data_IF_402208259567
#
_entry.id   IF_402208259567
#
_cell.length_a   1.000
_cell.length_b   1.000
_cell.length_c   1.000
_cell.angle_alpha   90.00
_cell.angle_beta   90.00
_cell.angle_gamma   90.00
#
_symmetry.space_group_name_H-M   'P 1'
#
loop_
_entity.id
_entity.type
_entity.pdbx_description
1 polymer ?
#
# COMPACT_ATOMS: atom_id res chain seq x y z
N UNK A 1 -37.67 -78.31 -2.87
CA UNK A 1 -36.61 -79.34 -3.57
C UNK A 1 -36.00 -79.41 -1.44
N UNK A 2 -36.33 -80.53 -0.80
CA UNK A 2 -36.07 -80.96 0.23
C UNK A 2 -36.56 -82.45 0.05
N UNK A 3 -35.98 -83.40 0.39
CA UNK A 3 -36.17 -84.84 0.24
C UNK A 3 -36.55 -85.59 1.38
N UNK A 4 -37.59 -86.36 1.54
CA UNK A 4 -37.53 -87.48 2.11
C UNK A 4 -37.93 -88.99 1.54
N UNK A 5 -37.87 -90.28 2.18
CA UNK A 5 -37.58 -91.33 1.61
C UNK A 5 -38.93 -92.54 1.71
N UNK A 6 -39.11 -93.39 0.40
CA UNK A 6 -40.15 -94.52 0.58
C UNK A 6 -39.36 -95.38 1.45
N UNK A 7 -40.74 -96.51 1.87
CA UNK A 7 -40.20 -98.15 1.64
C UNK A 7 -41.21 -98.44 1.03
N UNK A 8 -41.03 -100.23 1.04
CA UNK A 8 -41.29 -101.33 -0.24
C UNK A 8 -42.53 -102.32 -0.09
N UNK A 9 -42.88 -102.53 -1.10
CA UNK A 9 -44.07 -103.33 -1.51
C UNK A 9 -44.15 -104.83 -0.08
N UNK A 10 -45.14 -105.64 -0.14
CA UNK A 10 -45.04 -106.79 -1.34
C UNK A 10 -46.40 -106.98 -2.02
N UNK A 11 -46.15 -108.23 -2.74
CA UNK A 11 -47.24 -108.57 -3.78
C UNK A 11 -48.35 -109.06 -3.62
N UNK A 12 -49.32 -109.34 -4.44
CA UNK A 12 -50.48 -109.81 -4.82
C UNK A 12 -51.29 -110.78 -4.39
N UNK A 13 -52.06 -111.23 -4.07
CA UNK A 13 -52.75 -112.27 -4.77
C UNK A 13 -54.05 -112.11 -5.61
N UNK A 14 -54.25 -112.32 -7.13
CA UNK A 14 -55.03 -112.93 -7.39
C UNK A 14 -56.38 -112.40 -8.02
N UNK A 15 -56.48 -112.00 -9.35
CA UNK A 15 -57.43 -111.48 -9.60
C UNK A 15 -58.83 -112.46 -9.99
N UNK A 16 -60.29 -111.50 -9.71
CA UNK A 16 -61.55 -111.74 -9.68
C UNK A 16 -61.63 -111.42 -10.88
N UNK A 17 -61.96 -112.55 -12.24
CA UNK A 17 -62.66 -111.95 -13.28
C UNK A 17 -62.97 -110.32 -14.01
N UNK A 18 -62.21 -110.51 -15.49
CA UNK A 18 -62.95 -109.57 -16.18
C UNK A 18 -64.65 -109.20 -16.28
N UNK A 19 -65.40 -108.79 -15.20
CA UNK A 19 -66.48 -108.51 -15.59
C UNK A 19 -66.35 -106.93 -16.71
N UNK A 20 -67.85 -107.26 -17.58
CA UNK A 20 -67.92 -106.87 -18.60
C UNK A 20 -67.59 -105.07 -18.92
N UNK A 21 -67.13 -104.51 -19.69
CA UNK A 21 -66.93 -103.39 -20.28
C UNK A 21 -68.22 -102.59 -20.58
N UNK A 22 -69.17 -102.61 -20.03
CA UNK A 22 -70.46 -102.43 -20.44
C UNK A 22 -70.32 -100.77 -20.35
N UNK A 23 -70.18 -100.02 -21.66
CA UNK A 23 -70.49 -98.72 -21.99
C UNK A 23 -70.84 -97.56 -21.16
N UNK A 24 -69.86 -97.22 -20.32
CA UNK A 24 -69.47 -96.39 -19.09
C UNK A 24 -69.51 -95.05 -19.91
N UNK A 25 -68.58 -94.84 -20.85
CA UNK A 25 -68.32 -93.42 -22.07
C UNK A 25 -69.99 -92.26 -21.84
N UNK A 26 -71.16 -93.41 -22.15
CA UNK A 26 -71.90 -92.37 -22.04
C UNK A 26 -72.36 -92.13 -20.63
N UNK A 27 -72.12 -92.54 -19.87
CA UNK A 27 -72.53 -92.16 -18.06
C UNK A 27 -71.55 -90.95 -17.70
N UNK A 28 -70.19 -91.01 -18.35
CA UNK A 28 -69.61 -89.94 -17.82
C UNK A 28 -69.90 -88.56 -18.75
N UNK A 29 -69.96 -88.74 -20.26
CA UNK A 29 -70.38 -87.84 -20.96
C UNK A 29 -71.48 -86.84 -20.15
N UNK A 30 -72.78 -87.73 -19.96
CA UNK A 30 -73.94 -87.43 -19.30
C UNK A 30 -73.53 -86.50 -17.97
N UNK A 31 -72.40 -87.08 -17.17
CA UNK A 31 -72.52 -86.49 -15.55
C UNK A 31 -71.87 -84.99 -16.63
N UNK A 32 -70.86 -84.96 -17.34
CA UNK A 32 -69.90 -83.99 -17.34
C UNK A 32 -71.11 -82.67 -17.87
N UNK A 33 -71.90 -82.90 -18.82
CA UNK A 33 -73.00 -82.32 -19.55
C UNK A 33 -74.04 -82.04 -18.27
N UNK A 34 -73.79 -82.81 -17.33
CA UNK A 34 -75.30 -82.30 -16.38
C UNK A 34 -74.59 -81.63 -15.40
N UNK A 35 -73.31 -81.72 -14.62
CA UNK A 35 -72.96 -80.69 -14.27
C UNK A 35 -72.39 -78.88 -15.17
N UNK A 36 -72.30 -79.50 -16.37
CA UNK A 36 -72.12 -78.03 -17.20
C UNK A 36 -73.42 -77.47 -17.28
N UNK A 37 -74.47 -78.01 -17.60
CA UNK A 37 -76.08 -77.51 -17.52
C UNK A 37 -76.32 -77.09 -16.37
N UNK A 38 -75.94 -77.71 -15.11
CA UNK A 38 -76.71 -77.50 -13.63
C UNK A 38 -75.70 -76.08 -13.31
N UNK A 39 -74.42 -75.87 -14.16
CA UNK A 39 -73.67 -74.54 -13.50
C UNK A 39 -74.11 -73.86 -14.68
N UNK A 40 -74.16 -73.95 -15.42
CA UNK A 40 -74.86 -72.68 -16.36
C UNK A 40 -76.57 -71.97 -16.22
N UNK A 41 -77.05 -73.07 -15.42
CA UNK A 41 -78.07 -72.84 -14.95
C UNK A 41 -78.26 -71.97 -13.69
N UNK A 42 -77.18 -72.71 -13.07
CA UNK A 42 -77.17 -71.61 -11.80
C UNK A 42 -76.27 -70.29 -12.08
N UNK A 43 -75.85 -70.45 -12.72
CA UNK A 43 -74.92 -69.12 -13.25
C UNK A 43 -75.71 -68.14 -13.76
N UNK A 44 -76.95 -68.64 -14.93
CA UNK A 44 -78.07 -67.52 -15.60
C UNK A 44 -79.20 -66.92 -14.30
N UNK A 45 -78.93 -67.75 -13.05
CA UNK A 45 -79.81 -67.56 -11.88
C UNK A 45 -79.57 -66.12 -11.74
N UNK A 46 -78.16 -66.98 -11.15
CA UNK A 46 -77.23 -66.14 -9.97
C UNK A 46 -76.69 -64.59 -10.39
N UNK A 47 -76.32 -64.44 -11.82
CA UNK A 47 -75.61 -63.20 -12.60
C UNK A 47 -76.51 -61.53 -12.67
N UNK A 48 -78.22 -62.23 -12.67
CA UNK A 48 -78.77 -61.23 -13.00
C UNK A 48 -79.07 -60.49 -11.74
N UNK A 49 -79.58 -61.30 -10.27
CA UNK A 49 -79.48 -60.48 -9.19
C UNK A 49 -78.10 -60.07 -8.59
N UNK A 50 -76.91 -60.93 -9.04
CA UNK A 50 -76.09 -59.90 -8.36
C UNK A 50 -75.88 -58.82 -8.81
N UNK A 51 -76.08 -58.53 -10.56
CA UNK A 51 -75.84 -57.06 -10.73
C UNK A 51 -76.65 -56.55 -10.72
N UNK A 52 -78.16 -56.49 -9.97
CA UNK A 52 -78.71 -55.90 -9.37
C UNK A 52 -78.59 -55.33 -8.49
N UNK A 53 -78.12 -56.33 -7.22
CA UNK A 53 -77.46 -55.49 -6.36
C UNK A 53 -76.61 -55.08 -6.30
N UNK A 54 -75.24 -54.81 -7.01
CA UNK A 54 -74.23 -54.17 -7.50
C UNK A 54 -74.84 -52.82 -7.98
N UNK A 55 -75.46 -52.84 -8.80
CA UNK A 55 -76.34 -51.55 -9.53
C UNK A 55 -76.73 -50.84 -8.42
N UNK A 56 -77.69 -51.55 -7.71
CA UNK A 56 -78.39 -50.82 -6.60
C UNK A 56 -77.56 -50.29 -5.14
N UNK A 57 -75.79 -51.31 -5.18
CA UNK A 57 -75.12 -50.66 -4.20
C UNK A 57 -74.04 -49.30 -4.73
N UNK A 58 -73.60 -49.06 -6.22
CA UNK A 58 -73.19 -48.23 -7.02
C UNK A 58 -74.23 -47.24 -6.67
N UNK A 59 -75.63 -47.07 -6.80
CA UNK A 59 -76.51 -46.41 -6.71
C UNK A 59 -76.29 -45.27 -5.05
N UNK A 60 -76.32 -46.42 -4.47
CA UNK A 60 -76.41 -46.09 -3.13
C UNK A 60 -74.86 -45.09 -2.36
N UNK A 61 -74.06 -45.74 -2.91
CA UNK A 61 -72.14 -45.16 -3.00
C UNK A 61 -72.41 -44.13 -3.91
N UNK A 62 -73.26 -43.72 -4.97
CA UNK A 62 -73.25 -42.48 -5.62
C UNK A 62 -73.67 -41.54 -4.82
N UNK A 63 -75.19 -41.97 -4.25
CA UNK A 63 -76.17 -40.91 -3.70
C UNK A 63 -75.37 -40.95 -2.45
N UNK A 64 -74.49 -41.49 -1.63
CA UNK A 64 -73.62 -40.95 -0.55
C UNK A 64 -72.51 -40.03 -0.56
N UNK A 65 -71.65 -40.22 -1.45
CA UNK A 65 -71.04 -39.62 -2.62
C UNK A 65 -71.64 -38.02 -2.68
N UNK A 66 -72.78 -37.63 -3.55
CA UNK A 66 -73.08 -36.73 -3.45
C UNK A 66 -74.04 -35.88 -2.39
N UNK A 67 -74.69 -36.45 -1.20
CA UNK A 67 -74.90 -36.55 0.14
C UNK A 67 -73.37 -35.67 0.60
N UNK A 68 -72.19 -36.49 0.66
CA UNK A 68 -70.93 -35.81 1.00
C UNK A 68 -70.97 -34.24 0.96
N UNK A 69 -70.62 -34.37 -0.73
CA UNK A 69 -70.45 -32.91 -1.45
C UNK A 69 -71.73 -32.43 -1.53
N UNK A 70 -73.03 -32.44 -1.16
CA UNK A 70 -73.94 -31.26 -0.98
C UNK A 70 -73.63 -30.72 0.56
N UNK A 71 -73.06 -31.67 1.60
CA UNK A 71 -72.55 -30.85 2.97
C UNK A 71 -71.68 -29.91 2.94
N UNK A 72 -70.62 -30.90 2.18
CA UNK A 72 -69.16 -30.02 1.84
C UNK A 72 -69.38 -28.83 1.31
N UNK A 73 -70.41 -28.45 0.23
CA UNK A 73 -70.55 -27.85 -0.37
C UNK A 73 -71.42 -26.65 0.52
N UNK A 74 -72.14 -26.84 1.20
CA UNK A 74 -73.11 -26.08 2.24
C UNK A 74 -72.15 -25.87 3.49
N UNK A 75 -71.39 -26.35 3.84
CA UNK A 75 -70.22 -26.01 4.73
C UNK A 75 -69.52 -25.06 4.32
N UNK A 76 -68.60 -24.73 2.90
CA UNK A 76 -68.06 -23.85 2.44
C UNK A 76 -69.14 -22.42 2.18
N UNK A 77 -69.97 -22.77 2.06
CA UNK A 77 -70.81 -21.49 1.87
C UNK A 77 -71.50 -21.13 3.12
N UNK A 78 -71.51 -21.74 3.79
CA UNK A 78 -71.88 -21.17 5.11
C UNK A 78 -70.49 -20.08 5.98
N UNK A 79 -69.33 -21.09 5.72
CA UNK A 79 -67.70 -20.67 5.96
C UNK A 79 -67.52 -19.29 5.04
N UNK A 80 -67.90 -19.10 3.84
CA UNK A 80 -67.89 -18.19 2.80
C UNK A 80 -68.40 -16.99 3.18
N UNK A 81 -70.03 -17.13 3.74
CA UNK A 81 -71.31 -16.06 4.10
C UNK A 81 -70.81 -15.73 5.23
N UNK A 82 -69.93 -16.62 6.40
CA UNK A 82 -69.33 -16.09 7.52
C UNK A 82 -68.49 -14.82 7.64
N UNK A 83 -67.33 -15.20 6.89
CA UNK A 83 -66.37 -14.20 6.04
C UNK A 83 -66.30 -13.04 5.33
N UNK A 84 -67.23 -13.40 4.81
CA UNK A 84 -67.80 -12.01 4.17
C UNK A 84 -68.81 -11.03 4.89
N UNK A 85 -69.41 -11.82 5.98
CA UNK A 85 -70.38 -10.63 7.16
C UNK A 85 -69.36 -10.40 7.73
N UNK A 86 -68.27 -11.06 8.63
CA UNK A 86 -67.23 -10.53 9.00
C UNK A 86 -66.43 -9.24 8.16
N UNK A 87 -65.93 -9.34 7.08
CA UNK A 87 -65.35 -8.54 6.76
C UNK A 87 -66.54 -7.16 6.38
N UNK A 88 -67.55 -7.63 6.41
CA UNK A 88 -68.65 -6.24 6.03
C UNK A 88 -68.67 -5.63 7.56
N UNK A 89 -68.61 -6.30 8.67
CA UNK A 89 -68.70 -5.89 9.82
C UNK A 89 -67.49 -4.58 9.97
N UNK A 90 -66.48 -5.39 10.12
CA UNK A 90 -65.20 -4.57 10.27
C UNK A 90 -65.07 -3.53 9.47
N UNK A 91 -65.37 -3.41 8.08
CA UNK A 91 -65.45 -1.92 7.30
C UNK A 91 -66.75 -1.10 7.77
N UNK A 92 -67.58 -1.82 8.03
CA UNK A 92 -68.57 -0.96 9.22
C UNK A 92 -68.10 -0.08 10.13
N UNK A 93 -67.44 -0.96 10.56
CA UNK A 93 -66.51 -0.90 12.48
C UNK A 93 -65.73 0.40 11.54
N UNK A 94 -64.71 -0.32 11.07
CA UNK A 94 -63.28 0.81 10.42
C UNK A 94 -64.12 2.30 10.06
N UNK A 95 -65.47 2.06 9.39
CA UNK A 95 -65.96 3.11 8.83
C UNK A 95 -66.72 4.19 9.81
N UNK A 96 -67.19 3.73 10.96
CA UNK A 96 -67.36 4.39 12.57
C UNK A 96 -66.54 5.37 13.02
N UNK A 97 -64.94 4.12 13.31
CA UNK A 97 -63.92 4.76 13.67
C UNK A 97 -63.19 5.40 12.91
N UNK A 98 -63.30 6.09 11.55
CA UNK A 98 -63.00 7.31 11.10
C UNK A 98 -63.80 8.25 11.03
N UNK A 99 -65.47 8.06 10.71
CA UNK A 99 -65.71 9.54 11.46
C UNK A 99 -65.72 9.53 13.15
N UNK A 100 -65.72 8.93 13.81
CA UNK A 100 -65.53 9.11 15.07
C UNK A 100 -64.16 9.95 15.22
N UNK A 101 -63.07 9.43 14.64
CA UNK A 101 -61.67 10.05 14.45
C UNK A 101 -61.41 11.34 13.70
N UNK A 102 -62.36 11.95 12.75
CA UNK A 102 -62.78 12.88 12.12
C UNK A 102 -63.40 13.99 12.83
N UNK A 103 -63.94 13.37 13.64
CA UNK A 103 -64.89 13.91 15.13
C UNK A 103 -63.73 14.77 15.89
N UNK A 104 -62.96 13.62 16.37
CA UNK A 104 -61.85 14.65 17.11
C UNK A 104 -60.35 15.43 16.85
N UNK A 105 -60.44 14.72 15.69
CA UNK A 105 -59.06 15.19 14.97
C UNK A 105 -59.08 16.05 14.17
N UNK A 106 -60.13 17.11 13.69
CA UNK A 106 -60.27 17.88 13.18
C UNK A 106 -60.06 18.98 13.59
N UNK A 107 -59.58 19.41 14.70
CA UNK A 107 -58.65 20.69 15.11
C UNK A 107 -57.48 20.90 14.69
N UNK A 108 -56.89 19.74 14.73
CA UNK A 108 -55.48 19.45 14.34
C UNK A 108 -54.66 18.77 13.47
N UNK A 109 -55.09 18.01 12.78
CA UNK A 109 -54.60 17.11 11.73
C UNK A 109 -55.53 17.53 10.51
N UNK A 110 -55.23 17.74 9.17
CA UNK A 110 -56.20 17.84 7.86
C UNK A 110 -55.27 17.13 6.53
N UNK A 111 -56.51 16.63 6.08
CA UNK A 111 -55.71 16.47 4.65
C UNK A 111 -54.87 15.23 4.97
N UNK A 112 -53.83 14.99 3.88
CA UNK A 112 -53.02 13.16 3.97
C UNK A 112 -52.74 13.18 5.38
N UNK A 113 -51.91 13.88 5.69
CA UNK A 113 -51.83 13.67 7.42
C UNK A 113 -52.90 13.19 8.21
N UNK A 114 -54.17 13.70 8.19
CA UNK A 114 -54.98 12.61 9.29
C UNK A 114 -55.47 11.22 8.36
N UNK A 115 -55.44 11.09 7.52
CA UNK A 115 -55.66 9.65 6.74
C UNK A 115 -54.36 8.91 7.18
N UNK A 116 -53.01 9.64 7.17
CA UNK A 116 -51.65 8.35 7.44
C UNK A 116 -52.17 8.25 8.75
N UNK A 117 -52.39 9.60 9.61
CA UNK A 117 -52.57 8.73 11.03
C UNK A 117 -53.74 8.16 11.45
N UNK A 118 -54.75 8.00 11.00
CA UNK A 118 -56.15 6.97 10.95
C UNK A 118 -55.42 5.95 10.94
N UNK A 119 -54.56 5.83 9.60
CA UNK A 119 -53.90 4.08 9.14
C UNK A 119 -53.60 3.52 9.91
N UNK A 120 -52.09 4.39 10.72
CA UNK A 120 -51.50 4.03 11.89
C UNK A 120 -52.03 3.68 12.88
N UNK A 121 -53.21 4.05 13.36
CA UNK A 121 -53.49 4.09 14.66
C UNK A 121 -54.87 2.54 14.20
N UNK A 122 -55.37 2.20 13.07
CA UNK A 122 -56.02 1.23 12.77
C UNK A 122 -54.85 -0.09 12.45
N UNK A 123 -53.81 -0.05 12.18
CA UNK A 123 -53.12 -0.89 11.87
C UNK A 123 -52.44 -1.49 13.16
N UNK A 124 -52.48 -0.93 14.98
CA UNK A 124 -52.26 -0.93 15.55
C UNK A 124 -53.61 -1.66 16.49
N UNK A 125 -55.17 -1.62 16.10
CA UNK A 125 -55.64 -2.03 16.41
C UNK A 125 -56.39 -3.03 15.40
N UNK A 126 -56.46 -3.67 14.79
CA UNK A 126 -56.58 -4.63 13.91
C UNK A 126 -56.58 -5.72 14.11
N UNK A 127 -55.60 -6.27 15.51
CA UNK A 127 -56.11 -7.42 16.72
C UNK A 127 -57.52 -7.22 17.20
N UNK A 128 -57.78 -6.25 17.51
CA UNK A 128 -59.07 -6.15 18.32
C UNK A 128 -60.20 -5.55 17.46
N UNK A 129 -60.00 -5.51 16.86
CA UNK A 129 -61.10 -5.21 15.28
C UNK A 129 -61.71 -7.06 15.01
N UNK A 130 -60.45 -7.77 14.79
CA UNK A 130 -59.99 -9.16 14.11
C UNK A 130 -61.00 -9.97 15.90
N UNK A 131 -60.71 -9.31 16.98
CA UNK A 131 -61.60 -10.04 18.45
C UNK A 131 -63.14 -9.77 18.37
N UNK A 132 -63.03 -8.34 18.09
CA UNK A 132 -64.97 -7.80 18.00
C UNK A 132 -65.57 -8.75 17.12
N UNK A 133 -65.21 -8.61 15.96
CA UNK A 133 -65.88 -9.34 14.66
C UNK A 133 -65.88 -10.81 15.45
N UNK A 134 -64.90 -11.77 15.85
CA UNK A 134 -64.96 -12.94 16.23
C UNK A 134 -66.34 -13.09 17.48
N UNK A 135 -66.49 -12.15 18.83
CA UNK A 135 -67.21 -12.02 19.17
C UNK A 135 -68.63 -11.65 19.02
N UNK A 136 -68.68 -10.90 17.94
CA UNK A 136 -69.73 -10.99 17.15
C UNK A 136 -70.52 -11.96 16.54
N UNK A 137 -69.77 -12.92 15.62
CA UNK A 137 -70.62 -14.06 15.20
C UNK A 137 -70.40 -14.89 16.18
N UNK A 138 -70.19 -15.18 17.66
CA UNK A 138 -70.50 -15.80 18.74
C UNK A 138 -71.39 -15.40 19.27
N UNK A 139 -72.59 -16.44 19.06
CA UNK A 139 -74.08 -16.87 19.60
C UNK A 139 -74.18 -16.59 20.85
N UNK A 140 -73.41 -16.56 21.85
CA UNK A 140 -73.00 -16.42 23.07
C UNK A 140 -72.94 -14.83 23.98
N UNK A 141 -72.57 -14.37 22.89
CA UNK A 141 -71.78 -13.10 22.89
C UNK A 141 -73.50 -11.91 23.55
N UNK A 142 -73.15 -11.66 24.92
CA UNK A 142 -74.21 -10.45 25.33
C UNK A 142 -74.19 -8.94 24.55
N UNK A 143 -75.14 -8.54 24.12
CA UNK A 143 -75.36 -7.07 23.78
C UNK A 143 -74.30 -6.32 24.77
N UNK A 144 -74.61 -6.50 26.23
CA UNK A 144 -73.85 -5.68 26.96
C UNK A 144 -71.75 -6.09 26.93
N UNK A 145 -72.03 -7.16 26.32
CA UNK A 145 -70.17 -7.27 26.04
C UNK A 145 -69.93 -6.90 24.98
N UNK A 146 -70.84 -6.79 23.38
CA UNK A 146 -70.59 -6.17 22.38
C UNK A 146 -70.16 -4.78 22.75
N UNK A 147 -71.04 -4.26 23.56
CA UNK A 147 -71.35 -2.41 23.91
C UNK A 147 -70.02 -2.16 24.42
N UNK A 148 -69.43 -3.02 25.76
CA UNK A 148 -68.29 -3.06 26.29
C UNK A 148 -66.77 -3.08 25.78
N UNK A 149 -67.09 -4.31 24.97
CA UNK A 149 -65.68 -4.11 23.68
C UNK A 149 -65.78 -2.87 22.34
N UNK A 150 -66.80 -2.70 21.96
CA UNK A 150 -66.58 -1.12 21.22
C UNK A 150 -66.63 -0.01 22.08
N UNK A 151 -66.54 -0.06 23.19
CA UNK A 151 -66.20 1.14 24.19
C UNK A 151 -64.88 1.09 24.43
N UNK A 152 -64.20 -0.11 24.49
CA UNK A 152 -62.70 -0.20 24.93
C UNK A 152 -61.93 0.10 23.25
N UNK A 153 -62.51 -0.26 22.44
CA UNK A 153 -62.03 -0.07 21.29
C UNK A 153 -61.90 1.87 20.86
N UNK A 154 -63.11 2.11 21.32
CA UNK A 154 -62.60 3.36 20.91
C UNK A 154 -61.93 4.42 22.21
N UNK A 155 -61.57 4.17 23.15
CA UNK A 155 -60.75 4.39 24.22
C UNK A 155 -59.51 4.07 24.04
N UNK A 156 -58.80 2.70 23.04
CA UNK A 156 -58.32 2.62 22.78
C UNK A 156 -57.97 3.48 21.23
N UNK A 157 -58.46 3.57 20.90
CA UNK A 157 -58.43 4.74 19.32
C UNK A 157 -57.95 6.10 19.81
N UNK A 158 -58.59 6.58 20.94
CA UNK A 158 -58.36 8.17 21.50
C UNK A 158 -56.86 7.92 22.00
N UNK A 159 -56.60 7.10 22.67
CA UNK A 159 -55.38 6.83 23.42
C UNK A 159 -54.11 6.49 22.32
N UNK A 160 -54.05 5.68 21.54
CA UNK A 160 -53.52 5.35 20.45
C UNK A 160 -53.41 6.84 19.74
N UNK A 161 -54.34 7.24 19.01
CA UNK A 161 -54.55 8.70 18.90
C UNK A 161 -53.51 9.83 19.08
N UNK A 162 -53.57 9.88 20.25
CA UNK A 162 -53.33 11.00 21.50
C UNK A 162 -51.89 10.41 21.20
N UNK A 163 -51.24 9.73 21.81
CA UNK A 163 -49.83 8.79 21.69
C UNK A 163 -49.21 9.07 19.99
N UNK A 164 -50.15 8.83 19.18
CA UNK A 164 -49.04 8.84 17.86
C UNK A 164 -48.70 10.73 17.36
N UNK A 165 -50.03 11.55 18.16
CA UNK A 165 -50.02 12.79 18.15
C UNK A 165 -49.02 13.66 18.42
N UNK A 166 -48.83 12.95 20.02
CA UNK A 166 -47.46 13.62 20.62
C UNK A 166 -46.21 12.91 19.94
N UNK A 167 -46.48 11.85 19.51
CA UNK A 167 -45.00 11.29 18.81
C UNK A 167 -44.63 12.22 17.67
N UNK A 168 -45.50 12.51 16.95
CA UNK A 168 -45.78 13.54 16.01
C UNK A 168 -45.12 14.84 15.89
N UNK A 169 -45.60 15.36 16.66
CA UNK A 169 -45.61 16.82 17.78
C UNK A 169 -43.55 17.00 18.06
N UNK A 170 -43.65 15.74 19.24
CA UNK A 170 -42.50 15.45 19.21
C UNK A 170 -41.15 15.18 18.60
N UNK A 171 -41.55 14.66 17.03
CA UNK A 171 -40.50 14.55 16.21
C UNK A 171 -40.21 15.77 15.17
N UNK A 172 -41.53 16.65 14.58
CA UNK A 172 -41.16 17.97 13.71
C UNK A 172 -40.75 18.98 15.37
N UNK A 173 -40.61 19.23 16.23
CA UNK A 173 -40.07 20.01 17.41
C UNK A 173 -38.85 19.48 17.28
N UNK A 174 -37.92 18.05 17.32
CA UNK A 174 -36.82 17.18 16.97
C UNK A 174 -36.17 17.77 15.51
N UNK A 175 -36.87 18.18 14.60
CA UNK A 175 -36.65 18.17 13.11
C UNK A 175 -36.48 19.56 12.92
N UNK A 176 -36.79 20.25 13.84
CA UNK A 176 -36.97 21.97 13.82
C UNK A 176 -35.66 22.30 14.46
N UNK A 177 -35.23 21.55 15.87
CA UNK A 177 -34.04 22.09 16.39
C UNK A 177 -32.74 21.08 16.17
N UNK A 178 -32.80 20.21 15.18
CA UNK A 178 -31.73 19.76 14.62
C UNK A 178 -31.74 20.61 13.11
N UNK A 179 -32.53 21.17 12.41
CA UNK A 179 -32.31 21.84 11.27
C UNK A 179 -31.64 23.49 11.91
N UNK A 180 -32.35 23.96 12.87
CA UNK A 180 -31.41 25.12 13.55
C UNK A 180 -30.32 24.57 14.45
N UNK A 181 -29.95 23.46 14.70
CA UNK A 181 -28.51 23.22 14.95
C UNK A 181 -27.79 23.16 13.44
N UNK A 182 -28.12 22.67 12.83
CA UNK A 182 -27.41 22.50 12.15
C UNK A 182 -26.99 23.66 10.63
N UNK A 183 -27.87 24.48 10.90
CA UNK A 183 -27.63 25.64 9.91
C UNK A 183 -27.31 26.63 10.95
N UNK A 184 -27.32 27.09 11.82
CA UNK A 184 -27.58 28.27 12.93
C UNK A 184 -25.86 28.06 13.59
N UNK A 185 -25.83 26.96 14.16
CA UNK A 185 -24.76 26.49 15.64
C UNK A 185 -23.63 25.75 14.92
N UNK A 186 -23.56 24.82 14.19
CA UNK A 186 -22.47 23.89 13.77
C UNK A 186 -21.57 25.15 12.85
N UNK A 187 -22.01 25.65 11.61
CA UNK A 187 -21.36 26.76 11.18
C UNK A 187 -20.57 27.88 11.76
N UNK A 188 -21.38 28.21 13.17
CA UNK A 188 -20.78 29.30 13.88
C UNK A 188 -19.51 28.62 14.35
N UNK A 189 -19.86 27.72 15.53
CA UNK A 189 -19.16 26.72 15.93
C UNK A 189 -17.37 26.60 15.08
N UNK A 190 -17.71 25.89 13.90
CA UNK A 190 -16.92 25.14 12.47
C UNK A 190 -15.85 26.63 12.58
N UNK A 191 -16.53 27.95 12.61
CA UNK A 191 -15.89 29.46 11.84
C UNK A 191 -14.88 29.91 13.58
N UNK A 192 -15.62 29.78 14.86
CA UNK A 192 -15.06 30.18 15.90
C UNK A 192 -13.59 29.45 16.31
N UNK A 193 -13.57 27.90 15.70
CA UNK A 193 -12.38 27.16 16.26
C UNK A 193 -11.16 27.24 15.04
N UNK A 194 -12.04 27.50 13.76
CA UNK A 194 -10.87 27.76 12.00
C UNK A 194 -10.32 29.06 12.70
N UNK A 195 -10.76 30.07 13.56
CA UNK A 195 -10.63 31.40 14.05
C UNK A 195 -9.58 31.20 15.53
N UNK A 196 -9.92 30.87 16.18
CA UNK A 196 -8.92 30.14 17.47
C UNK A 196 -7.59 29.67 16.90
N UNK A 197 -7.98 28.37 15.87
CA UNK A 197 -6.46 27.83 15.27
C UNK A 197 -6.00 28.42 14.61
N UNK A 198 -6.22 29.64 13.88
CA UNK A 198 -5.27 30.60 12.91
C UNK A 198 -4.81 31.69 13.90
N UNK A 199 -5.25 31.89 14.89
CA UNK A 199 -4.62 33.04 15.89
C UNK A 199 -3.81 32.24 16.88
N UNK A 200 -4.05 31.52 17.01
CA UNK A 200 -3.19 30.36 18.29
C UNK A 200 -1.91 29.59 17.49
N UNK A 201 -2.12 28.99 16.70
CA UNK A 201 -1.10 28.10 15.63
C UNK A 201 -1.01 29.03 14.16
N UNK A 202 -1.70 29.60 13.56
CA UNK A 202 -1.62 30.18 12.30
C UNK A 202 -0.55 31.28 12.40
N UNK A 203 -0.65 31.88 13.51
CA UNK A 203 0.01 33.85 13.48
C UNK A 203 0.67 33.50 13.79
N UNK A 204 1.50 32.84 15.27
CA UNK A 204 3.06 32.48 15.81
C UNK A 204 3.54 31.90 14.72
N UNK A 205 3.35 31.25 14.30
CA UNK A 205 3.60 30.03 12.90
C UNK A 205 4.72 30.68 11.79
N UNK A 206 3.38 31.84 11.52
CA UNK A 206 3.87 32.89 10.42
C UNK A 206 4.58 33.98 11.19
N UNK A 207 4.45 34.20 12.28
CA UNK A 207 5.61 35.27 12.66
C UNK A 207 6.87 34.89 12.87
N UNK A 208 6.95 33.49 13.18
CA UNK A 208 8.35 32.97 13.64
C UNK A 208 8.69 32.24 12.82
N UNK A 209 8.20 32.12 11.43
CA UNK A 209 9.19 31.88 10.02
C UNK A 209 9.57 33.23 9.38
N UNK A 210 8.84 34.55 9.33
CA UNK A 210 9.23 35.73 9.06
C UNK A 210 10.72 36.58 9.86
N UNK A 211 10.40 35.83 11.14
CA UNK A 211 11.35 36.05 12.08
C UNK A 211 12.91 34.98 11.99
N UNK A 212 12.68 33.76 11.46
CA UNK A 212 13.71 33.26 10.82
C UNK A 212 14.23 33.88 9.45
N UNK A 213 13.38 33.85 8.98
CA UNK A 213 13.65 34.53 7.43
C UNK A 213 14.72 35.58 7.44
N UNK A 214 13.93 36.39 8.39
CA UNK A 214 15.30 37.79 8.74
C UNK A 214 16.38 37.44 9.33
N UNK A 215 16.56 36.55 10.54
CA UNK A 215 17.46 35.89 11.16
C UNK A 215 19.02 35.21 10.07
N UNK A 216 18.29 34.27 9.20
CA UNK A 216 18.88 33.72 7.89
C UNK A 216 19.82 34.89 7.00
N UNK A 217 18.73 35.60 6.84
CA UNK A 217 18.85 36.70 5.86
C UNK A 217 20.47 37.45 6.63
N UNK A 218 20.35 37.87 7.84
CA UNK A 218 20.82 39.02 8.72
C UNK A 218 22.65 37.87 8.92
N UNK A 219 22.09 36.39 8.60
CA UNK A 219 23.38 36.14 8.80
C UNK A 219 24.06 35.65 7.91
N UNK A 220 23.34 35.78 6.33
CA UNK A 220 23.84 35.17 5.40
C UNK A 220 24.67 36.74 5.02
N UNK A 221 23.86 37.91 5.05
CA UNK A 221 24.56 39.49 4.95
C UNK A 221 26.00 39.19 5.36
N UNK A 222 25.88 38.92 6.68
CA UNK A 222 27.32 38.68 7.42
C UNK A 222 28.57 38.11 6.75
N UNK A 223 28.17 36.93 6.51
CA UNK A 223 29.09 35.58 6.05
C UNK A 223 29.37 36.63 4.86
N UNK A 224 28.65 36.90 3.99
CA UNK A 224 28.91 37.39 2.66
C UNK A 224 30.14 39.05 2.89
N UNK A 225 29.93 39.37 3.80
CA UNK A 225 30.53 40.73 4.00
C UNK A 225 32.17 40.60 5.05
N UNK A 226 32.09 39.40 5.78
CA UNK A 226 32.90 38.58 6.09
C UNK A 226 33.94 38.01 4.84
N UNK A 227 33.27 37.18 4.03
CA UNK A 227 34.16 36.47 2.75
C UNK A 227 34.75 37.89 2.27
N UNK A 228 33.83 39.08 2.05
CA UNK A 228 34.12 40.08 0.79
C UNK A 228 35.27 40.75 1.48
N UNK A 229 35.73 41.34 2.67
CA UNK A 229 36.61 41.50 3.56
C UNK A 229 38.15 40.81 3.78
N UNK A 230 37.62 39.36 3.56
CA UNK A 230 38.91 38.12 3.93
C UNK A 230 39.64 38.12 2.15
N UNK A 231 38.58 38.47 0.61
CA UNK A 231 39.04 38.55 -0.36
C UNK A 231 39.98 39.74 -0.47
N UNK A 232 39.47 40.76 0.15
CA UNK A 232 40.04 41.95 -0.19
C UNK A 232 41.54 42.25 0.92
N UNK A 233 41.76 41.44 1.38
CA UNK A 233 42.53 41.02 2.34
C UNK A 233 43.82 40.07 1.73
N UNK A 234 43.27 38.85 0.93
CA UNK A 234 43.92 38.01 0.08
C UNK A 234 44.63 38.71 -0.90
N UNK A 235 43.99 39.77 -1.51
CA UNK A 235 44.32 40.69 -3.08
C UNK A 235 45.12 41.24 -2.74
N UNK A 236 45.04 42.05 -1.26
CA UNK A 236 46.18 43.24 -0.78
C UNK A 236 47.08 42.71 -0.82
N UNK A 237 47.40 41.22 -0.23
CA UNK A 237 48.65 40.32 -0.26
C UNK A 237 49.01 39.80 -1.45
N UNK A 238 48.11 39.22 -2.00
CA UNK A 238 48.65 39.03 -3.53
C UNK A 238 49.61 40.03 -4.34
N UNK A 239 49.06 41.35 -4.56
CA UNK A 239 49.40 42.45 -5.11
C UNK A 239 51.07 42.89 -3.65
N UNK A 240 51.04 42.78 -2.75
CA UNK A 240 52.50 42.78 -2.23
C UNK A 240 53.53 41.84 -2.56
N UNK A 241 52.80 40.20 -2.45
CA UNK A 241 53.66 39.44 -3.08
C UNK A 241 54.40 39.25 -4.72
N UNK A 242 53.58 39.80 -5.18
CA UNK A 242 54.17 40.57 -6.64
C UNK A 242 55.15 41.71 -7.01
N UNK A 243 54.79 42.88 -5.96
CA UNK A 243 56.00 43.72 -5.73
C UNK A 243 57.10 43.29 -5.26
N UNK A 244 57.42 42.52 -4.29
CA UNK A 244 58.28 41.51 -3.70
C UNK A 244 58.86 40.79 -4.58
N UNK A 245 58.39 39.58 -5.43
CA UNK A 245 59.31 39.73 -6.34
C UNK A 245 59.40 39.73 -7.42
N UNK A 246 58.68 41.57 -7.70
CA UNK A 246 59.42 42.26 -8.83
C UNK A 246 60.74 42.44 -8.19
N UNK A 247 60.60 43.79 -6.70
CA UNK A 247 62.21 43.58 -6.20
C UNK A 247 63.25 42.28 -6.23
N UNK A 248 62.78 41.53 -6.14
CA UNK A 248 63.79 40.13 -6.23
C UNK A 248 64.30 39.78 -7.23
N UNK A 249 63.68 39.61 -8.44
CA UNK A 249 63.71 39.83 -9.79
C UNK A 249 64.68 41.04 -9.74
N UNK A 250 64.59 42.09 -9.50
CA UNK A 250 65.48 43.45 -10.08
C UNK A 250 66.66 43.10 -9.17
N UNK A 251 66.62 42.52 -7.88
CA UNK A 251 67.80 41.99 -7.02
C UNK A 251 68.96 41.18 -7.73
N UNK A 252 67.95 39.81 -8.35
CA UNK A 252 68.71 38.85 -9.21
C UNK A 252 69.57 39.47 -10.70
N UNK A 253 68.68 40.43 -11.26
CA UNK A 253 69.41 41.28 -12.53
C UNK A 253 70.44 41.81 -11.85
N UNK A 254 70.62 42.63 -10.59
CA UNK A 254 71.43 43.52 -10.59
C UNK A 254 72.64 42.07 -10.27
N UNK A 255 72.45 41.04 -9.49
CA UNK A 255 73.88 40.66 -8.74
C UNK A 255 74.06 39.53 -9.95
N UNK A 256 73.13 39.07 -11.22
CA UNK A 256 74.19 38.78 -12.60
C UNK A 256 74.70 39.67 -13.07
N UNK A 257 74.03 41.33 -13.38
CA UNK A 257 75.14 42.11 -14.05
C UNK A 257 76.37 42.33 -13.58
N UNK A 258 76.69 42.44 -11.44
CA UNK A 258 77.70 42.51 -11.07
C UNK A 258 78.42 41.36 -11.27
N UNK A 259 78.03 39.88 -10.79
CA UNK A 259 78.61 38.37 -11.55
C UNK A 259 80.22 38.89 -13.13
N UNK A 260 78.57 39.18 -13.90
CA UNK A 260 78.73 39.50 -15.11
C UNK A 260 80.50 40.29 -14.81
N UNK A 261 80.37 41.53 -14.47
CA UNK A 261 80.97 42.48 -14.16
C UNK A 261 82.68 42.09 -13.62
N UNK A 262 82.55 40.99 -12.52
CA UNK A 262 83.31 40.26 -11.69
C UNK A 262 83.96 39.72 -12.91
N UNK A 263 83.30 38.40 -13.54
CA UNK A 263 84.17 37.76 -14.68
C UNK A 263 84.89 38.27 -15.56
N UNK A 264 84.12 39.47 -16.47
CA UNK A 264 84.69 40.59 -17.20
C UNK A 264 86.30 41.10 -16.67
N UNK A 265 86.15 41.59 -15.53
CA UNK A 265 87.40 42.10 -15.04
C UNK A 265 88.02 40.68 -13.89
N UNK A 266 88.08 39.77 -14.07
CA UNK A 266 88.79 38.74 -13.93
C UNK A 266 89.25 38.24 -14.93
N UNK A 267 88.98 37.94 -16.08
CA UNK A 267 89.05 37.80 -17.39
C UNK A 267 90.30 38.70 -17.82
N UNK A 268 90.13 39.98 -17.44
CA UNK A 268 90.99 41.11 -18.14
C UNK A 268 92.61 40.86 -17.19
N UNK A 269 92.27 40.67 -16.24
CA UNK A 269 93.44 40.72 -15.24
C UNK A 269 94.00 39.32 -15.31
N UNK A 270 93.38 38.44 -15.94
CA UNK A 270 94.30 36.84 -16.64
C UNK A 270 94.86 37.16 -17.69
N UNK A 271 94.36 38.48 -18.88
CA UNK A 271 94.78 38.13 -19.52
C UNK A 271 96.20 39.24 -19.69
N UNK A 272 95.91 40.14 -18.44
CA UNK A 272 96.65 40.82 -18.43
C UNK A 272 98.55 40.66 -17.54
N UNK A 273 98.27 39.19 -16.71
CA UNK A 273 99.05 38.35 -16.01
C UNK A 273 99.77 37.55 -16.90
N UNK A 274 98.65 37.20 -17.83
CA UNK A 274 99.76 36.01 -19.25
C UNK A 274 100.46 37.10 -19.61
N UNK A 275 100.22 38.40 -20.01
CA UNK A 275 101.32 39.35 -21.14
C UNK A 275 102.61 39.49 -20.02
N UNK A 276 101.98 39.67 -18.82
CA UNK A 276 103.53 40.21 -18.04
C UNK A 276 104.04 38.45 -17.70
N UNK A 277 103.38 37.73 -18.04
CA UNK A 277 104.36 36.22 -17.64
C UNK A 277 104.93 35.81 -19.35
N UNK A 278 104.44 36.05 -20.20
CA UNK A 278 104.66 36.35 -21.40
C UNK A 278 106.49 37.21 -21.85
N UNK A 279 105.98 38.31 -21.35
CA UNK A 279 107.18 39.22 -21.48
C UNK A 279 108.40 38.75 -20.41
N UNK A 280 108.15 38.19 -19.10
CA UNK A 280 109.17 37.52 -18.10
C UNK A 280 109.93 36.94 -18.60
N UNK A 281 109.06 35.77 -19.27
CA UNK A 281 109.93 34.35 -20.13
C UNK A 281 110.38 35.17 -21.35
N UNK A 282 110.10 35.54 -22.18
CA UNK A 282 110.71 36.78 -22.95
C UNK A 282 112.18 37.37 -22.66
N UNK A 283 112.07 37.84 -21.29
CA UNK A 283 113.20 38.90 -20.83
C UNK A 283 114.16 37.52 -20.22
N UNK A 284 113.74 36.43 -19.06
CA UNK A 284 114.44 35.36 -19.09
C UNK A 284 115.08 34.50 -20.41
N UNK A 285 114.30 33.88 -21.08
CA UNK A 285 115.10 33.58 -22.91
C UNK A 285 115.86 34.75 -22.88
N UNK A 286 116.32 36.19 -23.38
CA UNK A 286 117.05 37.21 -23.49
C UNK A 286 118.76 36.60 -21.83
N UNK A 287 117.96 36.61 -21.11
CA UNK A 287 118.76 36.28 -19.90
C UNK A 287 119.62 34.89 -20.32
N UNK A 288 119.14 33.96 -20.69
CA UNK A 288 119.62 32.35 -20.66
C UNK A 288 120.61 32.41 -21.79
N UNK A 289 120.08 33.42 -22.81
CA UNK A 289 120.69 33.36 -24.21
C UNK A 289 121.94 34.00 -23.80
N UNK A 290 121.61 35.49 -22.65
CA UNK A 290 123.35 36.26 -22.85
C UNK A 290 123.59 34.92 -21.82
N UNK A 291 123.56 34.46 -20.56
CA UNK A 291 124.08 33.83 -20.10
C UNK A 291 125.34 32.24 -20.72
N UNK A 292 124.19 31.72 -21.68
CA UNK A 292 124.97 30.90 -22.80
C UNK A 292 126.42 31.43 -23.06
N UNK A 293 125.55 32.56 -23.83
CA UNK A 293 126.74 33.79 -24.69
C UNK A 293 128.43 33.32 -23.75
N UNK A 294 127.99 33.84 -22.34
CA UNK A 294 128.65 34.19 -21.32
C UNK A 294 129.97 32.75 -21.40
N UNK A 295 129.06 32.11 -21.12
CA UNK A 295 129.45 30.48 -20.63
C UNK A 295 130.37 30.17 -21.92
N UNK A 296 130.17 30.33 -23.10
CA UNK A 296 130.80 30.26 -24.22
C UNK A 296 132.14 30.76 -24.48
N UNK A 297 131.50 32.07 -24.05
CA UNK A 297 132.68 32.80 -24.04
C UNK A 297 133.79 32.71 -23.37
N UNK A 298 133.30 31.99 -21.82
CA UNK A 298 134.20 31.72 -20.66
C UNK A 298 135.27 30.39 -21.20
N UNK A 299 134.71 29.34 -21.74
CA UNK A 299 134.51 28.06 -22.76
C UNK A 299 135.89 28.03 -23.15
N UNK A 300 135.72 29.45 -24.25
CA UNK A 300 136.79 29.66 -25.24
C UNK A 300 137.82 29.92 -24.53
N UNK A 301 137.53 30.78 -23.66
CA UNK A 301 139.24 31.47 -22.78
C UNK A 301 139.88 30.67 -21.71
N UNK A 302 139.37 29.86 -21.19
CA UNK A 302 140.00 29.11 -19.89
C UNK A 302 141.27 27.58 -20.67
N UNK A 303 141.71 27.73 -20.37
CA UNK A 303 143.48 26.92 -21.19
C UNK A 303 143.39 25.68 -20.84
N UNK A 304 143.93 24.84 -21.60
CA UNK A 304 143.72 23.41 -21.95
C UNK A 304 144.15 22.19 -20.43
N UNK A 305 143.86 21.54 -19.73
CA UNK A 305 144.29 20.52 -19.01
C UNK A 305 142.75 19.11 -18.40
N UNK A 306 143.15 18.39 -18.20
CA UNK A 306 142.40 17.29 -18.77
C UNK A 306 141.48 17.42 -17.82
N UNK A 307 139.87 17.90 -19.11
CA UNK A 307 138.86 17.45 -18.06
C UNK A 307 138.31 16.13 -18.60
N UNK A 308 138.16 14.91 -17.53
CA UNK A 308 137.53 13.36 -17.94
C UNK A 308 136.23 13.57 -16.36
N UNK A 309 136.75 14.23 -15.45
CA UNK A 309 135.90 13.95 -14.22
C UNK A 309 134.35 14.48 -14.23
N UNK A 310 134.27 16.19 -15.31
CA UNK A 310 133.01 16.73 -14.74
C UNK A 310 131.98 16.43 -15.55
N UNK A 311 132.00 15.30 -16.85
CA UNK A 311 130.88 14.55 -17.40
C UNK A 311 130.20 14.09 -16.63
N UNK A 312 130.20 14.03 -14.80
CA UNK A 312 129.36 13.40 -14.32
C UNK A 312 129.21 14.06 -12.92
N UNK A 313 128.41 15.53 -13.17
CA UNK A 313 128.32 16.25 -12.53
C UNK A 313 126.32 16.78 -12.86
N UNK A 314 126.59 16.71 -14.33
CA UNK A 314 125.61 17.11 -15.12
C UNK A 314 124.26 16.71 -15.35
N UNK A 315 124.28 14.90 -14.44
CA UNK A 315 123.07 13.82 -15.15
C UNK A 315 122.66 13.16 -14.03
N UNK A 316 122.47 14.06 -12.75
CA UNK A 316 121.91 13.24 -11.47
C UNK A 316 121.60 14.59 -10.13
N UNK A 317 120.52 15.11 -10.40
CA UNK A 317 119.33 15.31 -9.16
C UNK A 317 118.74 16.41 -9.03
N UNK A 318 118.75 17.63 -10.21
CA UNK A 318 117.88 18.94 -9.95
C UNK A 318 116.25 18.79 -11.18
N UNK A 319 116.57 18.07 -11.86
CA UNK A 319 115.67 18.23 -12.87
C UNK A 319 114.26 17.76 -12.35
N UNK A 320 114.13 16.53 -11.33
CA UNK A 320 113.04 16.03 -10.66
C UNK A 320 112.54 16.56 -9.70
N UNK A 321 112.66 18.30 -9.88
CA UNK A 321 112.09 19.21 -8.51
C UNK A 321 111.04 19.85 -9.68
N UNK A 322 111.31 19.78 -10.92
CA UNK A 322 110.57 20.49 -11.51
C UNK A 322 109.23 19.85 -12.06
N UNK A 323 109.11 18.64 -12.28
CA UNK A 323 108.13 18.06 -12.70
C UNK A 323 106.54 17.36 -11.91
N UNK A 324 107.23 17.78 -10.87
CA UNK A 324 105.72 17.12 -9.61
C UNK A 324 105.71 18.26 -9.30
N UNK A 325 105.65 19.91 -9.04
CA UNK A 325 105.13 20.93 -8.72
C UNK A 325 104.38 21.33 -9.99
N UNK A 326 104.19 21.45 -11.33
CA UNK A 326 103.23 21.32 -11.76
C UNK A 326 102.30 20.05 -12.17
N UNK A 327 102.47 18.74 -11.44
CA UNK A 327 101.48 18.22 -11.28
C UNK A 327 100.38 18.42 -10.04
N UNK A 328 100.85 19.23 -9.04
CA UNK A 328 99.96 19.51 -7.93
C UNK A 328 99.19 20.54 -8.74
N UNK A 329 99.49 21.54 -9.42
CA UNK A 329 99.02 23.04 -9.73
C UNK A 329 97.85 22.30 -10.97
N UNK A 330 97.46 21.33 -11.01
CA UNK A 330 96.72 21.03 -12.09
C UNK A 330 95.61 20.09 -11.76
N UNK A 331 95.74 19.85 -10.48
CA UNK A 331 94.31 18.76 -9.95
C UNK A 331 93.84 19.95 -9.09
N UNK A 332 94.70 20.90 -8.50
CA UNK A 332 93.45 21.75 -7.65
C UNK A 332 92.48 23.10 -8.97
N UNK A 333 92.93 22.92 -9.58
CA UNK A 333 92.36 23.36 -11.19
C UNK A 333 91.02 22.81 -10.98
N UNK A 334 90.58 21.54 -10.67
CA UNK A 334 89.48 20.36 -11.47
C UNK A 334 88.66 19.80 -10.01
N UNK A 335 88.87 20.07 -8.95
CA UNK A 335 88.03 19.73 -7.57
C UNK A 335 87.36 21.45 -7.61
N UNK A 336 86.18 21.08 -8.06
CA UNK A 336 85.53 22.54 -7.90
C UNK A 336 84.57 22.09 -6.48
N UNK A 337 85.15 22.58 -5.70
CA UNK A 337 84.02 22.38 -4.15
C UNK A 337 84.47 24.04 -3.49
N UNK A 338 83.25 24.36 -4.03
CA UNK A 338 82.73 25.36 -3.42
C UNK A 338 82.08 25.15 -1.73
N UNK A 339 83.05 25.81 -0.74
CA UNK A 339 82.35 25.42 0.87
C UNK A 339 81.08 26.18 1.00
N UNK A 340 80.21 25.33 1.05
CA UNK A 340 78.89 25.29 1.33
C UNK A 340 78.99 26.57 3.00
N UNK A 341 77.99 27.70 2.89
CA UNK A 341 77.72 28.55 3.73
C UNK A 341 76.26 28.39 4.14
N UNK A 342 76.27 27.66 5.62
CA UNK A 342 75.62 27.75 6.38
C UNK A 342 74.86 29.06 6.34
N UNK A 343 73.57 29.60 6.37
CA UNK A 343 72.97 30.58 6.76
C UNK A 343 71.66 30.31 7.86
N UNK A 344 72.08 30.52 9.16
CA UNK A 344 70.92 30.90 10.16
C UNK A 344 70.01 32.00 10.20
N UNK A 345 68.78 32.13 10.09
CA UNK A 345 67.91 33.68 10.43
C UNK A 345 66.46 32.78 9.40
#
# INVERSE_FOLDING_TARGET
>A
MSDAPKPAAPATPEAPAPAPRARSTRLRTFIIWSVCVHLAIGVLWGIPEYLRYRAEQHRLDQARLDAERARDAERMAKEQAKKDAETATKKELVAQLKEDFAKIARADVTGKAADELFSDVMDDMGSDLDAYADELDNENASDASLDQHMTDLKKKMVNDLLAKLRERNARQLAEKFLKKVNDQIAPKIAEHYRGEVERKIGDPIKKAGTELIAQEKSLADKERADLVAALDGAVKEAARAEKELTEAKGRVATAVDNANKKDKTAKDQATTAAKQQEAAIGQAGTAIAEAQASLKKAAADAPAAPVKDIANAVNSGEAAKAKTETAEAKAAAHSGDAPATAKQA
#
